data_IF_057590117884
#
_entry.id   IF_057590117884
#
_cell.length_a   1.000
_cell.length_b   1.000
_cell.length_c   1.000
_cell.angle_alpha   90.00
_cell.angle_beta   90.00
_cell.angle_gamma   90.00
#
_symmetry.space_group_name_H-M   'P 1'
#
loop_
_entity.id
_entity.type
_entity.pdbx_description
1 polymer ?
#
# COMPACT_ATOMS: atom_id res chain seq x y z
N UNK A 1 -1.86 26.07 -3.14
CA UNK A 1 -0.26 25.97 -2.55
C UNK A 1 -0.24 24.92 -2.11
N UNK A 2 -1.20 24.33 -0.97
CA UNK A 2 -0.92 22.61 -0.05
C UNK A 2 -0.45 21.77 -0.70
N UNK A 3 -1.10 21.62 -1.60
CA UNK A 3 -0.79 20.22 -2.92
C UNK A 3 0.39 20.09 -3.24
N UNK A 4 0.97 21.51 -3.76
CA UNK A 4 2.34 21.09 -4.72
C UNK A 4 3.05 21.11 -3.36
N UNK A 5 3.53 21.49 -2.32
CA UNK A 5 4.47 21.54 -1.10
C UNK A 5 4.39 20.18 -1.03
N UNK A 6 3.06 19.30 -0.71
CA UNK A 6 3.04 18.00 -0.42
C UNK A 6 3.48 16.75 -1.48
N UNK A 7 3.50 17.31 -2.99
CA UNK A 7 3.91 16.82 -3.50
C UNK A 7 5.34 16.85 -4.10
N UNK A 8 6.32 17.90 -3.22
CA UNK A 8 7.79 17.70 -3.45
C UNK A 8 8.10 17.08 -2.24
N UNK A 9 7.48 17.55 -1.38
CA UNK A 9 8.00 16.91 0.28
C UNK A 9 7.71 15.23 -0.44
N UNK A 10 7.08 14.95 -0.46
CA UNK A 10 7.08 13.13 -0.64
C UNK A 10 8.08 13.02 -2.03
N UNK A 11 7.96 13.61 -3.48
CA UNK A 11 9.00 13.27 -3.61
C UNK A 11 10.58 13.61 -3.61
N UNK A 12 10.59 14.14 -2.67
CA UNK A 12 12.33 14.62 -1.72
C UNK A 12 12.28 13.46 -0.80
N UNK A 13 11.68 13.15 -0.32
CA UNK A 13 11.64 11.90 0.67
C UNK A 13 11.97 10.71 0.32
N UNK A 14 10.70 10.17 -0.80
CA UNK A 14 10.77 8.91 -1.48
C UNK A 14 12.53 8.81 -2.28
N UNK A 15 12.92 9.89 -2.63
CA UNK A 15 14.14 9.86 -3.33
C UNK A 15 15.58 9.29 -2.55
N UNK A 16 14.98 9.94 -1.33
CA UNK A 16 15.99 9.82 -0.31
C UNK A 16 16.02 8.86 0.30
N UNK A 17 14.77 7.63 0.55
CA UNK A 17 15.25 6.30 1.11
C UNK A 17 15.63 5.50 -0.28
N UNK A 18 15.40 5.97 -1.67
CA UNK A 18 16.10 5.48 -2.94
C UNK A 18 17.48 5.45 -2.74
N UNK A 19 17.72 6.49 -2.84
CA UNK A 19 18.99 6.79 -2.49
C UNK A 19 19.87 6.28 -1.73
N UNK A 20 19.49 6.21 -0.49
CA UNK A 20 19.67 5.16 0.58
C UNK A 20 19.85 3.54 0.27
N UNK A 21 18.60 3.12 -0.50
CA UNK A 21 18.75 1.70 -1.24
C UNK A 21 19.57 1.59 -2.31
N UNK A 22 20.42 2.23 -2.76
CA UNK A 22 21.77 2.07 -3.27
C UNK A 22 21.32 2.69 -4.52
N UNK A 23 20.53 3.36 -5.14
CA UNK A 23 20.00 3.89 -6.86
C UNK A 23 20.99 5.55 -6.91
N UNK A 24 21.21 5.77 -8.16
CA UNK A 24 21.57 6.81 -8.19
C UNK A 24 20.74 8.05 -8.01
N UNK A 25 21.33 9.67 -7.86
CA UNK A 25 20.30 10.49 -7.48
C UNK A 25 19.67 11.03 -8.37
N UNK A 26 19.76 10.77 -9.63
CA UNK A 26 19.32 10.64 -10.75
C UNK A 26 18.04 9.92 -11.34
N UNK A 27 18.20 8.20 -10.72
CA UNK A 27 17.20 7.06 -10.85
C UNK A 27 16.40 7.57 -9.56
N UNK A 28 16.93 8.08 -8.27
CA UNK A 28 15.86 8.14 -7.45
C UNK A 28 14.42 9.04 -7.50
N UNK A 29 15.14 10.48 -7.77
CA UNK A 29 14.25 11.29 -8.10
C UNK A 29 13.35 10.84 -9.41
N UNK A 30 13.76 10.26 -10.57
CA UNK A 30 12.54 9.61 -11.42
C UNK A 30 12.03 8.82 -11.49
N UNK A 31 12.42 7.85 -10.18
CA UNK A 31 11.31 6.97 -10.03
C UNK A 31 10.22 7.02 -8.68
N UNK A 32 10.83 8.37 -7.61
CA UNK A 32 9.65 8.73 -6.72
C UNK A 32 9.16 9.98 -7.60
N UNK A 33 9.24 10.59 -8.56
CA UNK A 33 8.22 11.35 -9.14
C UNK A 33 7.16 10.25 -10.47
N UNK A 34 7.83 9.56 -10.48
CA UNK A 34 6.89 8.59 -11.14
C UNK A 34 5.86 7.81 -10.44
N UNK A 35 6.56 7.44 -8.92
CA UNK A 35 5.35 7.04 -8.20
C UNK A 35 4.57 8.08 -7.31
N UNK A 36 4.74 9.65 -7.15
CA UNK A 36 4.06 10.53 -6.78
C UNK A 36 3.22 10.59 -7.61
N UNK A 37 3.21 10.99 -8.86
CA UNK A 37 2.76 11.76 -10.07
C UNK A 37 1.88 10.86 -11.10
N UNK A 38 2.38 9.44 -11.06
CA UNK A 38 1.34 8.48 -11.56
C UNK A 38 1.34 7.90 -10.67
N UNK A 39 -0.21 6.85 -10.64
CA UNK A 39 -0.90 6.37 -9.58
C UNK A 39 -0.10 5.04 -9.68
N UNK A 40 0.54 4.73 -8.23
CA UNK A 40 0.90 3.39 -7.87
C UNK A 40 -0.23 2.25 -7.71
N UNK A 41 -0.44 1.38 -8.40
CA UNK A 41 -1.12 0.33 -8.32
C UNK A 41 0.02 -0.63 -8.08
N UNK A 42 -0.49 -1.47 -6.62
CA UNK A 42 0.65 -2.41 -6.36
C UNK A 42 0.04 -4.15 -5.63
N UNK A 43 0.45 -5.00 -5.68
CA UNK A 43 0.16 -6.22 -5.53
C UNK A 43 0.44 -6.01 -3.98
N UNK A 44 -0.72 -6.79 -2.65
CA UNK A 44 -0.48 -6.71 -2.04
C UNK A 44 0.69 -7.58 -1.39
N UNK A 45 1.24 -7.58 -0.34
CA UNK A 45 2.21 -8.45 0.09
C UNK A 45 1.45 -9.22 1.84
N UNK A 46 1.89 -10.34 1.80
CA UNK A 46 1.43 -11.18 3.19
C UNK A 46 0.01 -11.95 2.67
N UNK A 47 -0.35 -11.91 1.51
CA UNK A 47 -1.48 -12.26 1.73
C UNK A 47 -2.14 -14.16 2.30
N UNK A 48 -0.84 -14.67 1.92
CA UNK A 48 -1.13 -15.90 2.24
C UNK A 48 -0.67 -16.60 3.73
N UNK A 49 -0.60 -15.75 4.40
CA UNK A 49 -0.19 -16.00 5.95
C UNK A 49 -1.66 -15.46 6.88
N UNK A 50 -1.41 -16.10 7.76
CA UNK A 50 -2.51 -16.00 8.96
C UNK A 50 -4.04 -16.53 7.93
N UNK A 51 -4.95 -15.98 8.44
CA UNK A 51 -6.05 -16.23 7.75
C UNK A 51 -6.71 -15.29 6.74
N UNK A 52 -5.55 -14.83 6.07
CA UNK A 52 -6.04 -14.04 4.77
C UNK A 52 -6.34 -14.14 4.14
N UNK A 53 -5.82 -15.46 3.68
CA UNK A 53 -7.09 -15.91 2.22
C UNK A 53 -8.41 -16.72 2.29
N UNK A 54 -8.95 -16.60 3.75
CA UNK A 54 -10.48 -16.82 3.55
C UNK A 54 -10.69 -15.72 3.55
N UNK A 55 -10.12 -14.15 4.14
CA UNK A 55 -10.44 -12.72 4.20
C UNK A 55 -10.76 -12.34 3.29
N UNK A 56 -9.96 -12.52 2.16
CA UNK A 56 -9.58 -12.36 0.45
C UNK A 56 -11.09 -12.74 -0.05
N UNK A 57 -11.39 -13.89 0.38
CA UNK A 57 -12.01 -14.95 -0.59
C UNK A 57 -14.01 -14.13 0.22
N UNK A 58 -13.92 -13.71 0.96
CA UNK A 58 -15.05 -12.86 1.84
C UNK A 58 -15.37 -11.77 1.55
N UNK A 59 -14.44 -11.05 1.18
CA UNK A 59 -14.09 -9.87 0.10
C UNK A 59 -14.74 -9.59 -1.00
N UNK A 60 -14.48 -10.84 -2.00
CA UNK A 60 -15.36 -11.28 -3.03
C UNK A 60 -16.21 -11.16 -2.78
N UNK A 61 -17.37 -11.28 -2.27
CA UNK A 61 -19.15 -10.74 -2.31
C UNK A 61 -19.64 -9.96 -2.21
N UNK A 62 -18.24 -8.91 -1.50
CA UNK A 62 -19.12 -7.48 -1.97
C UNK A 62 -18.01 -6.76 -3.05
N UNK A 63 -19.15 -5.68 -3.24
CA UNK A 63 -18.69 -5.04 -4.40
C UNK A 63 -17.11 -3.87 -4.02
N UNK A 64 -16.29 -4.22 -5.00
CA UNK A 64 -15.29 -3.48 -4.60
C UNK A 64 -15.00 -2.48 -4.48
N UNK A 65 -16.08 -1.39 -5.33
CA UNK A 65 -16.54 0.00 -5.34
C UNK A 65 -16.93 0.78 -3.40
N UNK A 66 -17.75 -0.16 -3.19
CA UNK A 66 -18.36 0.17 -1.72
C UNK A 66 -17.32 -0.02 -0.59
N UNK A 67 -16.31 -0.76 -0.83
CA UNK A 67 -14.92 -1.39 0.30
C UNK A 67 -14.03 -0.27 0.21
N UNK A 68 -13.75 0.17 1.38
CA UNK A 68 -12.65 1.79 1.90
C UNK A 68 -11.62 0.79 2.63
N UNK A 69 -10.46 1.51 1.70
CA UNK A 69 -9.20 1.00 2.32
C UNK A 69 -7.90 1.96 2.89
N UNK A 70 -7.80 1.90 4.09
CA UNK A 70 -6.85 2.44 4.91
C UNK A 70 -5.23 1.72 4.92
N UNK A 71 -4.57 3.03 5.17
CA UNK A 71 -2.93 2.55 5.22
C UNK A 71 -3.18 3.04 6.69
N UNK A 72 -2.14 1.64 7.82
CA UNK A 72 -1.81 2.07 9.04
C UNK A 72 -0.39 1.76 9.06
N UNK A 73 0.27 2.88 9.93
CA UNK A 73 1.72 2.48 10.20
C UNK A 73 1.61 1.37 11.09
N UNK A 74 2.51 0.36 11.36
CA UNK A 74 3.06 -0.34 11.82
C UNK A 74 4.57 -0.63 12.66
N UNK A 75 4.54 0.23 13.78
CA UNK A 75 6.31 0.80 13.57
C UNK A 75 7.25 -0.52 14.83
N UNK A 76 5.70 -1.42 15.53
CA UNK A 76 6.55 -2.17 16.65
C UNK A 76 6.52 -3.82 15.64
N UNK A 77 6.15 -3.80 14.24
CA UNK A 77 6.14 -4.79 13.82
C UNK A 77 7.80 -5.65 13.76
N UNK A 78 8.31 -6.84 14.04
CA UNK A 78 9.23 -7.19 14.49
C UNK A 78 9.94 -7.98 13.34
N UNK A 79 9.41 -8.02 12.29
CA UNK A 79 10.01 -8.29 10.85
C UNK A 79 10.39 -6.98 10.33
N UNK A 80 9.70 -5.71 10.13
CA UNK A 80 9.64 -4.42 8.93
C UNK A 80 9.42 -3.04 10.45
N UNK A 81 10.31 -2.74 10.91
CA UNK A 81 9.75 -0.74 11.48
C UNK A 81 8.88 -0.17 10.46
N UNK A 82 9.06 -0.62 9.16
CA UNK A 82 8.51 0.39 8.24
C UNK A 82 7.33 -0.47 7.45
N UNK A 83 6.49 -1.46 8.42
CA UNK A 83 5.59 -1.97 7.80
C UNK A 83 4.09 -1.28 7.82
N UNK A 84 3.70 -1.12 6.75
CA UNK A 84 2.55 -0.46 6.55
C UNK A 84 1.28 -1.54 6.26
N UNK A 85 0.37 -1.93 7.13
CA UNK A 85 -0.68 -2.70 7.23
C UNK A 85 -1.64 -2.10 5.70
N UNK A 86 -2.40 -2.66 5.62
CA UNK A 86 -3.87 -2.48 4.67
C UNK A 86 -4.66 -3.17 5.54
N UNK A 87 -5.94 -2.11 5.56
CA UNK A 87 -6.81 -2.44 6.19
C UNK A 87 -8.19 -2.32 5.14
N UNK A 88 -8.82 -3.13 5.01
CA UNK A 88 -10.39 -2.99 4.21
C UNK A 88 -11.64 -2.57 5.08
N UNK A 89 -12.17 -1.94 5.01
CA UNK A 89 -13.38 -1.56 5.47
C UNK A 89 -14.81 -1.95 4.96
N UNK A 90 -15.26 -2.54 5.08
CA UNK A 90 -16.57 -3.01 5.07
C UNK A 90 -17.48 -2.42 5.50
N UNK A 91 -18.61 -1.18 4.89
CA UNK A 91 -19.38 -0.37 5.09
C UNK A 91 -21.14 -1.02 5.62
N UNK A 92 -21.11 -1.96 5.20
CA UNK A 92 -22.20 -2.61 5.01
C UNK A 92 -22.57 -3.61 6.02
N UNK A 93 -21.62 -3.96 6.98
CA UNK A 93 -21.50 -4.76 7.85
C UNK A 93 -20.67 -4.05 8.97
N UNK A 94 -20.34 -2.67 8.81
CA UNK A 94 -19.70 -1.85 10.05
C UNK A 94 -18.72 -2.71 10.41
N UNK A 95 -17.58 -3.50 9.80
CA UNK A 95 -16.23 -4.19 10.11
C UNK A 95 -15.28 -4.11 9.16
N UNK A 96 -14.45 -4.40 9.85
CA UNK A 96 -12.90 -3.78 8.94
C UNK A 96 -11.89 -5.22 8.97
N UNK A 97 -11.27 -5.45 8.43
CA UNK A 97 -10.22 -6.44 8.08
C UNK A 97 -8.82 -6.15 7.60
N UNK A 98 -7.53 -6.82 7.98
CA UNK A 98 -6.17 -6.75 7.87
C UNK A 98 -5.80 -7.73 6.58
N UNK A 99 -6.01 -7.02 4.99
CA UNK A 99 -5.74 -8.49 3.68
C UNK A 99 -3.93 -8.55 3.86
N UNK A 100 -3.40 -7.52 4.49
CA UNK A 100 -1.81 -7.75 4.12
C UNK A 100 -0.95 -6.57 4.35
N UNK A 101 0.17 -6.35 3.79
CA UNK A 101 1.29 -5.07 3.94
C UNK A 101 1.62 -4.26 2.15
N UNK A 102 1.44 -3.58 2.45
CA UNK A 102 2.36 -3.00 1.30
C UNK A 102 4.03 -3.80 1.16
N UNK A 103 4.20 -3.73 -0.18
CA UNK A 103 5.83 -4.55 -0.06
C UNK A 103 6.54 -3.77 0.85
N UNK A 104 7.25 -4.41 1.49
CA UNK A 104 8.60 -4.21 1.89
C UNK A 104 9.69 -2.87 1.13
N UNK A 105 9.83 -3.04 -0.08
CA UNK A 105 10.11 -2.10 -0.85
C UNK A 105 9.82 -0.92 -0.87
N UNK A 106 8.74 -0.49 -1.36
CA UNK A 106 7.96 0.80 -1.38
C UNK A 106 7.55 1.42 0.36
N UNK A 107 7.19 0.45 1.02
CA UNK A 107 6.79 0.37 2.69
C UNK A 107 8.07 1.62 3.55
N UNK A 108 9.31 1.26 2.53
CA UNK A 108 10.73 1.92 3.28
C UNK A 108 10.39 3.38 2.83
N UNK A 109 9.52 3.52 1.85
CA UNK A 109 9.64 4.70 1.66
C UNK A 109 7.89 5.64 1.93
N UNK A 110 7.29 4.80 1.87
CA UNK A 110 5.66 5.37 1.82
C UNK A 110 5.72 5.71 3.59
N UNK A 111 6.36 4.78 4.48
CA UNK A 111 6.51 4.67 5.82
C UNK A 111 6.82 6.45 6.31
N UNK A 112 7.70 6.75 5.90
CA UNK A 112 8.64 8.13 5.89
C UNK A 112 7.68 9.26 5.67
N UNK A 113 6.79 9.14 4.22
CA UNK A 113 6.29 9.45 3.82
C UNK A 113 5.00 10.24 4.56
N UNK A 114 4.04 9.39 5.10
CA UNK A 114 3.14 9.21 6.17
C UNK A 114 3.64 9.70 7.61
N UNK A 115 4.87 9.19 8.28
CA UNK A 115 5.07 9.79 9.42
C UNK A 115 6.02 11.68 9.17
N UNK A 116 5.57 11.68 8.03
CA UNK A 116 6.09 13.47 7.41
C UNK A 116 4.72 14.33 7.42
N UNK A 117 3.36 13.68 7.85
CA UNK A 117 1.97 14.19 7.89
C UNK A 117 1.44 13.91 6.36
N UNK A 118 2.26 13.25 5.33
CA UNK A 118 1.51 13.55 4.44
C UNK A 118 0.69 12.90 4.32
N UNK A 119 -0.77 13.10 4.02
CA UNK A 119 -2.00 12.28 3.52
C UNK A 119 -1.71 11.27 2.77
N UNK A 120 -2.10 10.00 2.61
CA UNK A 120 -1.92 9.11 1.24
C UNK A 120 -3.27 8.30 2.03
N UNK A 121 -3.84 8.11 0.36
CA UNK A 121 -4.84 7.14 0.12
C UNK A 121 -5.01 5.98 -0.61
N UNK A 122 -5.58 5.24 -0.44
CA UNK A 122 -5.72 4.07 -0.77
C UNK A 122 -7.01 3.30 -1.80
N UNK A 123 -7.09 2.93 -2.65
CA UNK A 123 -8.24 2.28 -3.01
C UNK A 123 -8.11 0.92 -3.42
N UNK A 124 -8.83 -0.46 -3.13
CA UNK A 124 -9.29 -1.66 -3.93
C UNK A 124 -9.09 -1.67 -5.39
N UNK A 125 -8.34 -2.03 -5.96
CA UNK A 125 -8.63 -2.31 -6.94
C UNK A 125 -9.67 -3.63 -7.67
N UNK A 126 -8.76 -5.38 -7.29
CA UNK A 126 -8.95 -6.00 -7.17
C UNK A 126 -8.62 -6.91 -6.64
N UNK A 127 -9.49 -8.18 -6.55
CA UNK A 127 -8.97 -9.72 -5.80
C UNK A 127 -8.58 -10.86 -6.59
N UNK A 128 -7.00 -10.97 -6.98
CA UNK A 128 -6.67 -11.60 -8.15
C UNK A 128 -6.58 -12.32 -7.72
N UNK A 129 -6.24 -13.81 -8.68
CA UNK A 129 -5.85 -15.39 -7.88
C UNK A 129 -7.02 -16.35 -7.87
N UNK A 130 -6.63 -17.49 -7.57
CA UNK A 130 -7.74 -18.41 -7.07
C UNK A 130 -8.03 -18.63 -8.31
N UNK A 131 -7.64 -18.98 -9.60
CA UNK A 131 -8.69 -19.24 -10.75
C UNK A 131 -8.40 -20.82 -10.78
N UNK A 132 -7.33 -21.57 -10.21
CA UNK A 132 -6.64 -22.38 -10.35
C UNK A 132 -6.85 -23.61 -8.91
N UNK A 133 -6.44 -25.12 -9.07
CA UNK A 133 -6.56 -25.63 -7.68
C UNK A 133 -5.00 -25.55 -6.96
N UNK A 134 -5.18 -24.67 -5.84
CA UNK A 134 -3.63 -24.50 -4.95
C UNK A 134 -3.15 -23.25 -5.16
N UNK A 135 -4.27 -22.41 -5.96
CA UNK A 135 -3.64 -20.97 -6.34
C UNK A 135 -4.17 -19.95 -5.13
N UNK A 136 -3.32 -19.26 -4.85
CA UNK A 136 -3.67 -17.99 -3.46
C UNK A 136 -4.20 -16.98 -4.06
N UNK A 137 -5.46 -16.21 -3.24
CA UNK A 137 -6.02 -15.21 -3.49
C UNK A 137 -4.76 -13.66 -3.26
N UNK A 138 -4.67 -13.15 -3.64
CA UNK A 138 -4.03 -11.78 -3.86
C UNK A 138 -5.05 -10.19 -4.11
N UNK A 139 -4.50 -9.18 -3.84
CA UNK A 139 -5.17 -8.45 -3.94
C UNK A 139 -4.01 -7.27 -4.87
N UNK A 140 -5.09 -6.02 -5.77
CA UNK A 140 -4.63 -4.81 -6.06
C UNK A 140 -5.14 -3.92 -5.40
N UNK A 141 -4.02 -2.67 -5.01
CA UNK A 141 -4.25 -1.97 -4.70
C UNK A 141 -4.13 -0.46 -5.36
N UNK A 142 -4.35 0.75 -5.28
CA UNK A 142 -3.92 1.39 -5.97
C UNK A 142 -3.53 2.90 -4.68
N UNK A 143 -2.55 3.30 -4.49
CA UNK A 143 -1.86 4.13 -3.76
C UNK A 143 -1.68 5.44 -4.00
N UNK A 144 -2.48 6.54 -3.24
CA UNK A 144 -2.17 7.77 -3.98
C UNK A 144 -1.82 9.00 -2.93
N UNK A 145 -0.95 9.74 -3.55
CA UNK A 145 -0.41 10.91 -2.61
C UNK A 145 -0.91 12.57 -3.01
#
# INVERSE_FOLDING_TARGET
>A
MKKITNIRKSVCIMANELKKAGYTLAQAFKKAWRRVKLQMVVRVAGTTFENRQERLQFLKLFQIETLKVTLKREEGNPFDRNAIQIIVHIPEINRKTVIGYVPRGLASELSRVIDAGVRVEAKLLEIIGGYSFKESLGALIKITI
#
